data_IF_729672571171
#
_entry.id   IF_729672571171
#
_cell.length_a   1.000
_cell.length_b   1.000
_cell.length_c   1.000
_cell.angle_alpha   90.00
_cell.angle_beta   90.00
_cell.angle_gamma   90.00
#
_symmetry.space_group_name_H-M   'P 1'
#
loop_
_entity.id
_entity.type
_entity.pdbx_description
1 polymer ?
#
# COMPACT_ATOMS: atom_id res chain seq x y z
N UNK A 1 68.80 -59.50 -8.89
CA UNK A 1 67.70 -59.16 -9.59
C UNK A 1 66.76 -58.33 -8.34
N UNK A 2 67.22 -58.55 -7.14
CA UNK A 2 66.99 -57.94 -5.48
C UNK A 2 66.64 -56.25 -5.98
N UNK A 3 67.31 -55.63 -6.73
CA UNK A 3 67.86 -54.00 -6.92
C UNK A 3 66.44 -53.33 -7.57
N UNK A 4 65.99 -53.99 -8.68
CA UNK A 4 65.08 -52.89 -9.89
C UNK A 4 64.08 -53.23 -8.90
N UNK A 5 63.43 -54.41 -8.21
CA UNK A 5 62.04 -54.37 -7.44
C UNK A 5 62.19 -53.38 -6.61
N UNK A 6 62.95 -52.61 -5.91
CA UNK A 6 62.64 -51.72 -5.07
C UNK A 6 62.40 -50.49 -5.59
N UNK A 7 62.45 -50.14 -7.03
CA UNK A 7 62.58 -48.67 -6.96
C UNK A 7 61.23 -49.11 -7.65
N UNK A 8 60.62 -49.87 -8.49
CA UNK A 8 59.02 -49.95 -8.87
C UNK A 8 58.00 -49.73 -7.55
N UNK A 9 58.38 -50.52 -6.60
CA UNK A 9 57.52 -50.07 -4.93
C UNK A 9 57.85 -48.71 -4.62
N UNK A 10 58.97 -47.65 -4.44
CA UNK A 10 59.30 -46.75 -4.26
C UNK A 10 58.26 -45.87 -5.30
N UNK A 11 58.42 -45.95 -6.26
CA UNK A 11 57.52 -45.56 -7.47
C UNK A 11 56.19 -45.49 -7.43
N UNK A 12 55.25 -46.40 -6.89
CA UNK A 12 54.18 -47.23 -7.41
C UNK A 12 53.70 -46.29 -5.77
N UNK A 13 54.35 -46.32 -4.62
CA UNK A 13 54.25 -45.69 -3.37
C UNK A 13 54.17 -44.11 -3.16
N UNK A 14 55.10 -43.48 -4.63
CA UNK A 14 55.14 -42.17 -4.58
C UNK A 14 53.89 -41.85 -5.68
N UNK A 15 53.15 -42.54 -6.67
CA UNK A 15 52.30 -42.18 -7.06
C UNK A 15 50.64 -42.11 -6.50
N UNK A 16 51.08 -43.21 -5.60
CA UNK A 16 49.39 -43.81 -4.73
C UNK A 16 49.86 -41.99 -3.98
N UNK A 17 50.27 -41.89 -2.99
CA UNK A 17 50.30 -40.56 -2.66
C UNK A 17 50.02 -39.44 -2.80
N UNK A 18 50.32 -38.91 -4.18
CA UNK A 18 50.09 -38.18 -5.19
C UNK A 18 48.51 -37.74 -5.51
N UNK A 19 48.15 -39.02 -5.74
CA UNK A 19 46.59 -39.27 -6.29
C UNK A 19 45.79 -38.53 -4.93
N UNK A 20 46.34 -39.26 -3.83
CA UNK A 20 45.50 -38.15 -2.53
C UNK A 20 45.41 -37.07 -2.19
N UNK A 21 45.98 -36.11 -2.85
CA UNK A 21 46.26 -34.78 -2.66
C UNK A 21 45.57 -34.03 -3.55
N UNK A 22 44.88 -34.43 -5.01
CA UNK A 22 43.69 -33.69 -5.02
C UNK A 22 42.54 -34.87 -5.70
N UNK A 23 41.92 -34.77 -4.60
CA UNK A 23 40.64 -34.99 -4.41
C UNK A 23 39.76 -33.17 -4.56
N UNK A 24 39.51 -33.72 -5.53
CA UNK A 24 38.20 -32.39 -5.98
C UNK A 24 37.50 -32.32 -4.82
N UNK A 25 37.78 -31.09 -3.63
CA UNK A 25 37.05 -30.39 -2.78
C UNK A 25 36.20 -29.76 -3.98
N UNK A 26 34.89 -30.48 -4.07
CA UNK A 26 33.63 -29.76 -4.25
C UNK A 26 33.29 -28.91 -3.28
N UNK A 27 34.04 -27.48 -3.48
CA UNK A 27 33.35 -26.32 -2.24
C UNK A 27 31.77 -26.89 -2.55
N UNK A 28 30.92 -27.06 -2.23
CA UNK A 28 29.65 -27.13 -1.95
C UNK A 28 29.36 -25.70 -1.29
N UNK A 29 29.62 -24.61 -2.50
CA UNK A 29 28.96 -23.23 -2.27
C UNK A 29 27.87 -23.53 -1.53
N UNK A 30 27.67 -23.12 -0.62
CA UNK A 30 26.25 -23.03 0.02
C UNK A 30 25.54 -21.79 -0.63
N UNK A 31 25.08 -21.95 -1.83
CA UNK A 31 23.93 -21.00 -2.22
C UNK A 31 23.04 -20.70 -1.17
N UNK A 32 23.57 -19.44 -0.37
CA UNK A 32 22.99 -18.37 0.24
C UNK A 32 21.62 -18.01 -0.80
N UNK A 33 20.92 -18.71 -1.03
CA UNK A 33 19.93 -18.18 -1.79
C UNK A 33 18.95 -17.88 -0.77
N UNK A 34 19.11 -17.48 0.25
CA UNK A 34 18.21 -16.21 0.80
C UNK A 34 18.02 -15.09 -0.62
N UNK A 35 17.37 -15.34 -1.83
CA UNK A 35 16.80 -14.85 -2.57
C UNK A 35 15.48 -14.45 -1.82
N UNK A 36 15.71 -13.22 -1.14
CA UNK A 36 13.90 -12.66 -0.49
C UNK A 36 13.32 -12.36 -1.70
N UNK A 37 12.09 -13.11 -1.87
CA UNK A 37 10.97 -12.29 -2.99
C UNK A 37 10.97 -10.92 -2.72
N UNK A 38 10.86 -10.55 -4.07
CA UNK A 38 10.50 -8.70 -4.12
C UNK A 38 9.54 -8.93 -5.14
N UNK A 39 8.34 -8.17 -4.04
CA UNK A 39 6.93 -7.72 -4.26
C UNK A 39 7.15 -6.22 -4.56
N UNK A 40 6.31 -6.04 -6.04
CA UNK A 40 6.17 -4.47 -6.54
C UNK A 40 4.64 -4.60 -5.46
N UNK A 41 5.30 -2.98 -4.84
CA UNK A 41 3.91 -2.28 -4.26
C UNK A 41 3.51 -1.14 -4.78
N UNK A 42 2.23 -1.07 -4.89
CA UNK A 42 1.79 0.04 -5.93
C UNK A 42 1.96 1.21 -5.10
N UNK A 43 2.45 2.02 -4.56
CA UNK A 43 2.70 3.15 -3.66
C UNK A 43 2.73 4.59 -4.52
N UNK A 44 1.15 4.87 -4.52
CA UNK A 44 0.84 6.33 -4.82
C UNK A 44 0.33 7.19 -3.67
N UNK A 45 0.73 8.70 -4.15
CA UNK A 45 0.64 9.59 -2.99
C UNK A 45 -0.82 10.14 -2.64
N UNK A 46 -0.62 9.26 -0.92
CA UNK A 46 -2.30 9.66 -0.37
C UNK A 46 -2.04 9.95 1.43
N UNK A 47 -2.35 11.33 1.28
CA UNK A 47 -2.51 11.83 2.66
C UNK A 47 -2.44 11.00 3.76
N UNK A 48 -1.43 10.63 4.95
CA UNK A 48 -1.82 10.17 5.96
C UNK A 48 -1.71 8.54 5.66
N UNK A 49 -1.82 8.25 4.31
CA UNK A 49 -1.61 6.50 3.88
C UNK A 49 -0.48 6.23 3.49
N UNK A 50 0.55 6.96 2.08
CA UNK A 50 0.79 6.72 1.56
C UNK A 50 2.03 8.35 1.08
N UNK A 51 3.05 8.33 2.20
CA UNK A 51 3.53 9.85 1.92
C UNK A 51 5.29 9.42 1.75
N UNK A 52 5.85 10.50 1.01
CA UNK A 52 7.17 10.26 0.55
C UNK A 52 7.23 11.71 0.79
N UNK A 53 8.77 12.24 1.58
CA UNK A 53 9.40 13.30 1.67
C UNK A 53 10.30 13.87 0.77
N UNK A 54 10.87 14.75 0.60
CA UNK A 54 11.71 15.47 -0.48
C UNK A 54 12.74 14.60 -0.28
N UNK A 55 12.87 14.10 0.73
CA UNK A 55 14.73 13.21 0.65
C UNK A 55 14.10 12.01 0.57
N UNK A 56 12.81 11.23 0.22
CA UNK A 56 12.54 10.00 -0.47
C UNK A 56 12.24 9.26 0.64
N UNK A 57 12.09 9.65 2.06
CA UNK A 57 11.74 9.11 3.07
C UNK A 57 10.22 8.61 2.82
N UNK A 58 9.61 7.33 3.07
CA UNK A 58 8.06 7.00 3.32
C UNK A 58 7.79 6.34 4.89
N UNK A 59 6.71 7.24 4.85
CA UNK A 59 6.30 7.00 6.13
C UNK A 59 4.02 7.04 5.56
N UNK A 60 3.08 6.94 6.83
CA UNK A 60 2.15 6.73 6.47
C UNK A 60 1.59 5.19 6.53
N UNK A 61 0.22 4.96 7.17
CA UNK A 61 -0.70 3.83 7.51
C UNK A 61 -0.47 2.83 6.71
N UNK A 62 0.06 2.99 5.50
CA UNK A 62 0.12 1.98 4.70
C UNK A 62 1.81 1.03 4.42
N UNK A 63 2.11 2.27 4.17
CA UNK A 63 3.58 1.99 4.52
C UNK A 63 4.40 1.76 5.96
N UNK A 64 3.25 1.99 7.12
CA UNK A 64 3.95 1.16 8.48
C UNK A 64 3.51 -0.13 8.46
N UNK A 65 2.52 -0.49 7.93
CA UNK A 65 1.15 -1.84 7.52
C UNK A 65 2.42 -2.56 6.76
N UNK A 66 2.66 -2.21 5.25
CA UNK A 66 3.80 -3.09 4.87
C UNK A 66 5.10 -3.17 5.54
N UNK A 67 5.36 -2.44 6.23
CA UNK A 67 6.97 -3.25 7.21
C UNK A 67 6.05 -3.92 7.94
N UNK A 68 5.00 -3.98 8.88
CA UNK A 68 4.61 -4.48 9.74
C UNK A 68 4.67 -6.72 9.28
N UNK A 69 4.17 -6.18 7.97
CA UNK A 69 3.62 -7.19 7.15
C UNK A 69 5.24 -8.49 6.79
N UNK A 70 6.05 -7.58 6.60
CA UNK A 70 7.41 -7.91 6.35
C UNK A 70 8.21 -8.49 7.55
N UNK A 71 7.55 -8.74 8.78
CA UNK A 71 7.87 -9.01 9.36
C UNK A 71 7.64 -10.86 9.72
N UNK A 72 6.50 -11.26 9.17
CA UNK A 72 5.64 -12.43 9.04
C UNK A 72 5.41 -13.18 7.61
N UNK A 73 6.20 -12.24 6.89
CA UNK A 73 6.52 -12.83 5.27
C UNK A 73 7.85 -11.97 4.62
N UNK A 74 8.65 -13.34 4.41
CA UNK A 74 9.76 -13.09 3.76
C UNK A 74 9.70 -12.32 2.39
N UNK A 75 9.76 -11.22 2.62
CA UNK A 75 10.04 -10.32 1.48
C UNK A 75 10.54 -8.96 1.68
N UNK A 76 10.96 -8.42 0.31
CA UNK A 76 11.58 -7.10 -0.24
C UNK A 76 10.57 -6.39 -0.56
N UNK A 77 10.32 -5.19 -0.84
CA UNK A 77 9.15 -4.56 -1.26
C UNK A 77 9.86 -3.17 -2.19
N UNK A 78 9.80 -3.68 -3.46
CA UNK A 78 9.84 -2.79 -4.25
C UNK A 78 8.69 -1.45 -4.69
N UNK A 79 8.55 -0.37 -4.18
CA UNK A 79 7.79 0.73 -4.03
C UNK A 79 7.62 1.44 -5.14
N UNK A 80 6.51 1.73 -5.81
CA UNK A 80 6.11 1.93 -7.44
C UNK A 80 4.96 3.25 -7.40
N UNK A 81 5.60 4.25 -8.23
CA UNK A 81 4.59 4.81 -8.69
C UNK A 81 4.43 5.80 -8.10
N UNK A 82 4.47 6.56 -7.57
CA UNK A 82 4.20 7.95 -6.08
C UNK A 82 3.31 8.94 -6.90
N UNK A 83 3.92 9.27 -8.49
CA UNK A 83 3.11 10.36 -9.08
C UNK A 83 1.93 10.01 -9.60
N UNK A 84 1.90 8.30 -9.88
CA UNK A 84 0.73 8.20 -10.11
C UNK A 84 -1.18 8.02 -9.52
N UNK A 85 -1.97 8.16 -10.23
CA UNK A 85 -3.29 7.98 -9.96
C UNK A 85 -3.46 6.92 -9.08
N UNK A 86 -4.84 6.64 -8.86
CA UNK A 86 -5.64 5.57 -8.70
C UNK A 86 -6.06 4.42 -9.58
N UNK A 87 -6.17 5.15 -10.55
CA UNK A 87 -6.86 4.80 -12.20
C UNK A 87 -5.52 3.87 -12.50
N UNK A 88 -4.51 4.57 -12.72
CA UNK A 88 -3.09 4.23 -13.31
C UNK A 88 -2.73 3.08 -12.29
N UNK A 89 -2.65 3.49 -10.73
CA UNK A 89 -2.40 1.90 -10.11
C UNK A 89 -3.17 0.60 -10.50
N UNK A 90 -4.73 0.87 -10.55
CA UNK A 90 -5.21 -0.73 -11.21
C UNK A 90 -4.98 -1.18 -12.18
N UNK A 91 -4.64 -0.39 -13.51
CA UNK A 91 -4.04 -0.18 -15.02
C UNK A 91 -2.96 -1.16 -14.86
N UNK A 92 -1.89 -0.64 -13.93
CA UNK A 92 -0.69 -1.14 -13.77
C UNK A 92 -0.93 -2.56 -13.02
N UNK A 93 -1.95 -3.68 -11.87
CA UNK A 93 -1.71 -4.04 -11.35
C UNK A 93 -2.78 -4.82 -12.22
N UNK A 94 -3.37 -4.73 -13.28
CA UNK A 94 -4.00 -5.85 -14.39
C UNK A 94 -3.17 -5.83 -15.46
N UNK A 95 -1.96 -5.10 -15.67
CA UNK A 95 -0.90 -5.41 -16.78
C UNK A 95 0.46 -6.41 -16.24
N UNK A 96 0.19 -5.93 -14.67
CA UNK A 96 0.99 -6.94 -14.06
C UNK A 96 2.38 -6.74 -14.24
N UNK A 97 2.35 -4.92 -14.03
CA UNK A 97 4.09 -4.10 -13.73
C UNK A 97 4.03 -4.12 -12.22
N UNK A 98 3.17 -4.20 -11.25
CA UNK A 98 3.13 -4.41 -9.78
C UNK A 98 2.08 -5.80 -9.54
N UNK A 99 2.51 -6.02 -8.22
CA UNK A 99 1.90 -6.75 -7.55
C UNK A 99 0.92 -6.80 -6.89
N UNK A 100 0.55 -6.14 -6.51
CA UNK A 100 -0.25 -5.61 -5.29
C UNK A 100 -0.53 -3.81 -4.97
N UNK A 101 -1.78 -3.43 -4.43
CA UNK A 101 -2.42 -2.17 -4.36
C UNK A 101 -2.70 -2.40 -2.96
N UNK A 102 -2.35 -1.53 -1.87
CA UNK A 102 -2.93 -1.15 -0.46
C UNK A 102 -4.40 -0.43 -0.60
N UNK A 103 -5.10 0.09 0.37
CA UNK A 103 -6.06 0.69 0.36
C UNK A 103 -7.36 0.47 -0.35
N UNK A 104 -7.84 -0.17 -0.85
CA UNK A 104 -8.33 -0.79 -2.01
C UNK A 104 -9.60 -0.91 -1.44
N UNK A 105 -10.85 -0.03 -1.88
CA UNK A 105 -12.42 -0.76 -1.21
C UNK A 105 -12.82 -1.82 -2.35
N UNK A 106 -13.81 -2.66 -1.88
CA UNK A 106 -14.32 -3.69 -2.45
C UNK A 106 -15.55 -3.01 -3.24
N UNK A 107 -15.47 -3.03 -4.44
CA UNK A 107 -16.70 -2.78 -5.47
C UNK A 107 -16.90 -3.87 -6.21
N UNK A 108 -18.27 -4.24 -6.73
CA UNK A 108 -18.45 -5.20 -7.74
C UNK A 108 -17.50 -5.19 -8.75
N UNK A 109 -17.24 -3.98 -9.64
CA UNK A 109 -15.81 -3.66 -10.85
C UNK A 109 -15.10 -4.23 -10.70
N UNK A 110 -14.11 -3.98 -9.28
CA UNK A 110 -13.11 -4.36 -8.74
C UNK A 110 -13.00 -5.60 -8.64
N UNK A 111 -14.25 -6.66 -8.14
CA UNK A 111 -14.53 -7.93 -8.09
C UNK A 111 -13.85 -8.77 -9.27
N UNK A 112 -14.37 -8.38 -10.09
CA UNK A 112 -14.39 -8.79 -11.67
C UNK A 112 -13.01 -8.72 -11.87
N UNK A 113 -11.96 -7.83 -11.90
CA UNK A 113 -10.81 -7.57 -12.53
C UNK A 113 -9.60 -8.25 -11.11
N UNK A 114 -9.86 -8.05 -9.70
CA UNK A 114 -9.11 -8.39 -8.74
C UNK A 114 -9.81 -8.71 -7.64
N UNK A 115 -8.41 -9.56 -6.88
CA UNK A 115 -8.61 -10.45 -5.69
C UNK A 115 -8.09 -9.55 -4.75
N UNK A 116 -9.00 -10.32 -3.79
CA UNK A 116 -9.16 -9.14 -2.43
C UNK A 116 -8.73 -9.95 -1.38
N UNK A 117 -7.46 -9.22 -0.37
CA UNK A 117 -7.30 -10.18 1.22
C UNK A 117 -8.30 -9.94 2.22
N UNK A 118 -7.86 -10.54 3.26
CA UNK A 118 -8.80 -10.01 4.56
C UNK A 118 -8.55 -8.70 4.77
N UNK A 119 -9.76 -7.86 5.38
CA UNK A 119 -9.69 -6.41 5.77
C UNK A 119 -8.46 -6.24 6.40
N UNK A 120 -7.67 -5.32 5.74
CA UNK A 120 -6.42 -4.88 6.48
C UNK A 120 -6.41 -3.28 7.37
N UNK A 121 -7.80 -2.87 7.32
CA UNK A 121 -8.50 -1.86 8.30
C UNK A 121 -9.88 -1.49 7.97
N UNK A 122 -10.23 -0.23 8.96
CA UNK A 122 -12.23 0.46 8.62
C UNK A 122 -11.44 1.69 8.73
N UNK A 123 -12.16 2.41 7.46
CA UNK A 123 -12.02 3.61 7.59
C UNK A 123 -13.50 4.33 7.20
N UNK A 124 -13.67 5.65 7.45
CA UNK A 124 -14.84 6.77 7.02
C UNK A 124 -14.46 7.96 6.38
N UNK A 125 -15.47 8.30 5.71
CA UNK A 125 -15.65 9.13 5.34
C UNK A 125 -15.52 10.20 6.78
N UNK A 126 -14.95 11.45 6.43
CA UNK A 126 -15.15 12.52 6.98
C UNK A 126 -15.29 14.04 6.94
N UNK A 127 -16.11 14.56 7.28
CA UNK A 127 -15.93 15.60 6.62
C UNK A 127 -15.58 16.89 7.73
N UNK A 128 -14.92 17.59 6.82
CA UNK A 128 -13.67 18.42 8.01
C UNK A 128 -14.19 19.73 7.26
N UNK A 129 -13.61 21.10 8.36
CA UNK A 129 -13.90 22.55 8.13
C UNK A 129 -13.36 23.07 8.85
N UNK A 130 -12.06 24.09 8.71
CA UNK A 130 -11.17 24.82 9.27
C UNK A 130 -11.15 24.76 10.70
N UNK A 131 -10.53 25.05 11.70
CA UNK A 131 -10.13 24.47 12.85
C UNK A 131 -11.12 25.92 13.62
N UNK A 132 -10.72 27.40 12.76
CA UNK A 132 -11.92 28.50 13.50
C UNK A 132 -12.93 29.02 13.01
N UNK A 133 -13.62 27.85 11.86
CA UNK A 133 -14.92 28.15 11.58
C UNK A 133 -15.76 27.77 12.80
N UNK A 134 -17.04 28.68 13.49
CA UNK A 134 -17.58 28.57 14.23
C UNK A 134 -19.13 28.27 14.00
N UNK A 135 -19.02 28.72 12.92
CA UNK A 135 -20.60 28.44 11.87
C UNK A 135 -21.05 27.70 11.70
N UNK A 136 -20.49 26.29 11.26
CA UNK A 136 -20.81 24.82 10.91
C UNK A 136 -20.40 23.64 12.90
N UNK A 137 -21.53 23.76 13.15
CA UNK A 137 -21.50 23.18 14.62
C UNK A 137 -21.76 22.19 14.10
N UNK A 138 -21.03 20.99 14.78
CA UNK A 138 -20.68 19.27 14.69
C UNK A 138 -22.34 18.60 15.10
N UNK A 139 -22.92 17.74 14.28
CA UNK A 139 -24.48 16.84 14.37
C UNK A 139 -25.62 18.16 14.65
N UNK A 140 -25.38 19.21 14.20
CA UNK A 140 -26.36 20.51 13.84
C UNK A 140 -26.41 20.56 12.70
N UNK A 141 -26.95 19.41 11.85
CA UNK A 141 -27.37 19.90 10.37
C UNK A 141 -28.00 21.35 9.98
N UNK A 142 -28.85 21.89 10.68
CA UNK A 142 -29.17 23.26 10.05
C UNK A 142 -28.39 24.07 9.64
N UNK A 143 -26.77 24.20 10.39
CA UNK A 143 -26.05 24.46 10.26
C UNK A 143 -25.21 24.14 8.80
N UNK A 144 -25.56 23.29 8.40
CA UNK A 144 -24.88 22.32 7.29
C UNK A 144 -25.44 23.07 5.93
N UNK A 145 -26.43 23.42 5.90
CA UNK A 145 -27.32 24.39 4.96
C UNK A 145 -26.52 24.92 3.89
N UNK A 146 -26.32 24.75 3.03
CA UNK A 146 -25.92 25.86 1.81
C UNK A 146 -24.03 26.04 2.13
N UNK A 147 -23.41 25.16 2.46
CA UNK A 147 -22.16 25.06 3.05
C UNK A 147 -21.30 24.49 1.16
N UNK A 148 -20.43 25.31 0.74
CA UNK A 148 -19.85 25.19 -0.11
C UNK A 148 -18.89 23.89 0.19
N UNK A 149 -18.76 22.83 -0.31
CA UNK A 149 -18.21 21.41 0.12
C UNK A 149 -17.37 21.25 -1.08
N UNK A 150 -15.58 20.80 -1.06
CA UNK A 150 -14.74 20.27 -1.66
C UNK A 150 -15.06 18.84 -1.48
N UNK A 151 -14.96 18.05 -3.13
CA UNK A 151 -14.99 17.21 -3.40
C UNK A 151 -13.93 16.73 -4.14
N UNK A 152 -13.32 15.32 -4.16
CA UNK A 152 -11.97 14.65 -5.28
C UNK A 152 -13.12 13.70 -6.30
N UNK A 153 -12.60 14.44 -7.23
CA UNK A 153 -12.81 14.19 -8.65
C UNK A 153 -12.81 12.20 -8.71
N UNK A 154 -13.63 11.63 -9.09
CA UNK A 154 -13.52 10.29 -9.41
C UNK A 154 -13.98 9.33 -7.91
N UNK A 155 -13.92 10.00 -6.53
CA UNK A 155 -13.81 9.47 -5.57
C UNK A 155 -15.45 8.74 -4.78
N UNK A 156 -15.30 7.46 -5.03
CA UNK A 156 -16.67 6.94 -4.09
C UNK A 156 -17.61 7.40 -3.28
N UNK A 157 -16.64 8.23 -2.53
CA UNK A 157 -16.55 8.93 -0.81
C UNK A 157 -17.74 10.24 -1.51
N UNK A 158 -17.76 10.49 -2.91
CA UNK A 158 -19.11 11.86 -2.87
C UNK A 158 -20.37 10.87 -3.14
N UNK A 159 -20.65 9.92 -3.46
CA UNK A 159 -21.79 9.37 -3.20
C UNK A 159 -22.51 9.47 -1.73
N UNK A 160 -21.64 8.63 -0.91
CA UNK A 160 -21.44 8.36 0.38
C UNK A 160 -22.15 10.04 1.14
N UNK A 161 -21.43 10.69 0.38
CA UNK A 161 -21.54 12.05 1.16
C UNK A 161 -22.98 13.00 0.85
N UNK A 162 -23.28 12.42 -0.75
CA UNK A 162 -23.96 12.88 -0.79
C UNK A 162 -25.65 11.64 -0.32
N UNK A 163 -25.79 10.97 0.22
CA UNK A 163 -26.40 9.86 1.09
C UNK A 163 -26.53 10.61 2.41
N UNK A 164 -25.07 10.83 2.65
CA UNK A 164 -25.62 11.38 4.17
C UNK A 164 -26.19 12.50 4.66
N UNK A 165 -25.83 13.29 3.10
CA UNK A 165 -26.19 14.78 3.58
C UNK A 165 -28.07 14.66 3.01
N UNK A 166 -28.74 13.46 2.44
CA UNK A 166 -29.77 13.47 2.33
C UNK A 166 -30.55 13.00 3.58
N UNK A 167 -29.73 11.84 4.46
CA UNK A 167 -30.15 11.01 5.25
C UNK A 167 -29.97 11.87 6.22
N UNK A 168 -29.46 13.19 6.54
CA UNK A 168 -29.45 14.22 7.27
C UNK A 168 -30.65 15.12 7.38
N UNK A 169 -30.89 15.53 5.92
CA UNK A 169 -32.05 16.59 5.42
C UNK A 169 -31.45 18.15 5.78
N UNK A 170 -29.96 18.23 4.87
CA UNK A 170 -29.33 19.44 5.05
C UNK A 170 -28.59 19.20 3.45
N UNK A 171 -28.65 20.45 2.89
CA UNK A 171 -28.25 20.58 1.35
C UNK A 171 -27.01 21.26 1.33
N UNK A 172 -25.78 21.30 0.31
CA UNK A 172 -24.73 21.69 0.04
C UNK A 172 -24.52 22.34 -1.17
N UNK A 173 -23.51 22.86 -1.68
CA UNK A 173 -22.95 23.27 -2.78
C UNK A 173 -21.60 22.70 -3.15
N UNK A 174 -21.64 21.45 -4.08
CA UNK A 174 -20.55 20.93 -4.50
C UNK A 174 -19.21 21.75 -5.04
N UNK A 175 -18.11 21.55 -4.85
CA UNK A 175 -17.10 21.78 -6.16
C UNK A 175 -15.88 20.59 -6.43
N UNK A 176 -15.56 20.38 -7.35
CA UNK A 176 -14.67 19.16 -7.67
C UNK A 176 -13.27 19.60 -8.08
N UNK A 177 -12.71 19.00 -7.35
CA UNK A 177 -10.88 19.31 -7.33
C UNK A 177 -10.75 17.64 -8.18
N UNK A 178 -8.60 17.95 -8.35
CA UNK A 178 -8.52 16.58 -8.95
C UNK A 178 -7.43 15.97 -7.94
N UNK A 179 -7.26 17.24 -6.66
CA UNK A 179 -6.02 16.64 -5.60
C UNK A 179 -6.91 16.75 -4.67
N UNK A 180 -6.16 16.05 -3.31
CA UNK A 180 -6.39 16.55 -2.38
C UNK A 180 -5.90 18.05 -1.64
N UNK A 181 -4.68 18.57 -2.20
CA UNK A 181 -3.88 19.43 -1.35
C UNK A 181 -4.90 20.73 -2.55
N UNK A 182 -4.97 20.57 -3.57
CA UNK A 182 -6.06 21.80 -4.00
C UNK A 182 -7.49 21.99 -3.17
N UNK A 183 -8.12 20.75 -2.65
CA UNK A 183 -9.06 20.94 -1.56
C UNK A 183 -8.36 21.24 -0.69
N UNK A 184 -7.79 21.28 -0.08
CA UNK A 184 -6.98 21.68 0.91
C UNK A 184 -6.54 23.29 1.10
N UNK A 185 -6.14 23.82 -0.04
CA UNK A 185 -5.79 25.37 -0.08
C UNK A 185 -7.03 25.87 -0.33
N UNK A 186 -8.17 25.50 -0.93
CA UNK A 186 -9.37 26.07 -1.17
C UNK A 186 -10.23 26.09 0.04
N UNK A 187 -9.82 25.36 0.87
CA UNK A 187 -10.44 25.44 2.28
C UNK A 187 -9.87 26.89 3.32
N UNK A 188 -8.56 26.62 3.18
CA UNK A 188 -7.55 27.56 4.00
C UNK A 188 -7.89 29.11 2.86
N UNK A 189 -8.46 28.80 2.05
CA UNK A 189 -8.77 30.35 1.01
C UNK A 189 -10.06 31.28 1.41
N UNK A 190 -10.88 30.10 2.15
CA UNK A 190 -12.37 29.99 2.45
C UNK A 190 -12.98 30.05 0.62
N UNK A 191 -12.48 29.77 0.24
CA UNK A 191 -13.45 29.21 -1.21
C UNK A 191 -14.27 27.99 -1.42
N UNK A 192 -14.07 27.78 -0.34
CA UNK A 192 -15.23 26.55 0.47
C UNK A 192 -15.06 26.83 1.66
N UNK A 193 -16.46 25.80 1.74
CA UNK A 193 -16.47 25.71 3.52
C UNK A 193 -16.08 24.75 4.40
N UNK A 194 -16.45 23.85 3.95
CA UNK A 194 -15.91 21.85 4.01
C UNK A 194 -15.10 21.64 3.02
N UNK A 195 -14.16 20.31 3.24
CA UNK A 195 -13.69 19.06 2.78
C UNK A 195 -14.51 17.93 3.15
N UNK A 196 -14.58 17.25 1.84
CA UNK A 196 -14.93 15.85 2.07
C UNK A 196 -13.89 14.64 2.13
N UNK A 197 -13.40 13.99 2.92
CA UNK A 197 -12.25 12.78 2.64
C UNK A 197 -11.92 11.66 3.60
N UNK A 198 -11.01 10.86 3.83
CA UNK A 198 -10.90 9.77 4.40
C UNK A 198 -10.67 10.21 6.05
N UNK A 199 -10.98 9.05 6.73
CA UNK A 199 -10.34 9.37 8.45
C UNK A 199 -9.11 9.16 8.56
N UNK A 200 -8.25 8.35 7.32
CA UNK A 200 -6.83 7.92 7.19
C UNK A 200 -6.27 9.48 7.29
N UNK A 201 -6.53 10.59 6.56
CA UNK A 201 -5.59 11.70 6.21
C UNK A 201 -5.68 11.93 7.49
N UNK A 202 -4.13 12.70 7.54
CA UNK A 202 -4.01 13.44 8.75
C UNK A 202 -4.56 15.27 8.20
N UNK A 203 -5.10 15.68 9.70
CA UNK A 203 -6.04 17.35 9.30
C UNK A 203 -4.93 17.76 10.04
N UNK A 204 -4.76 18.87 9.37
CA UNK A 204 -3.82 20.05 10.12
C UNK A 204 -4.72 21.33 10.20
N UNK A 205 -4.78 22.09 10.92
CA UNK A 205 -5.71 23.26 10.96
C UNK A 205 -7.08 23.06 10.62
N UNK A 206 -7.51 21.71 10.67
CA UNK A 206 -9.31 21.55 10.31
C UNK A 206 -9.86 20.89 11.84
N UNK A 207 -11.12 20.72 11.86
CA UNK A 207 -11.63 19.66 13.01
C UNK A 207 -12.65 19.00 12.09
N UNK A 208 -12.87 18.57 12.69
CA UNK A 208 -13.53 16.72 11.99
C UNK A 208 -15.41 17.54 12.42
N UNK A 209 -15.90 17.38 11.44
CA UNK A 209 -17.49 18.07 12.29
C UNK A 209 -18.63 16.72 11.98
N UNK A 210 -18.24 15.89 11.19
CA UNK A 210 -18.72 14.55 11.07
C UNK A 210 -18.00 13.20 10.57
N UNK A 211 -18.43 12.13 10.50
CA UNK A 211 -18.19 10.93 10.08
C UNK A 211 -19.41 10.27 9.32
N UNK A 212 -19.25 9.54 8.27
CA UNK A 212 -19.71 8.81 7.58
C UNK A 212 -19.23 7.62 6.72
N UNK A 213 -20.19 6.52 5.90
CA UNK A 213 -19.73 5.58 4.99
C UNK A 213 -18.69 4.90 5.80
N UNK A 214 -18.58 4.33 6.74
CA UNK A 214 -17.58 3.42 7.36
C UNK A 214 -17.48 2.07 6.38
N UNK A 215 -16.13 1.65 6.01
CA UNK A 215 -15.85 0.92 4.88
C UNK A 215 -14.42 0.20 5.31
N UNK A 216 -14.53 -1.53 5.21
CA UNK A 216 -13.19 -2.15 5.34
C UNK A 216 -12.67 -1.44 3.81
N UNK A 217 -10.83 -1.49 3.87
CA UNK A 217 -9.97 -1.51 2.88
C UNK A 217 -9.51 -2.83 3.03
N UNK A 218 -8.65 -2.84 1.87
CA UNK A 218 -8.33 -3.88 1.52
C UNK A 218 -6.84 -3.72 0.81
N UNK A 219 -6.03 -5.28 0.79
CA UNK A 219 -5.05 -5.21 -0.28
C UNK A 219 -5.27 -6.20 -1.26
N UNK A 220 -5.13 -5.90 -2.47
CA UNK A 220 -5.61 -6.74 -4.03
C UNK A 220 -4.28 -6.88 -4.90
N UNK A 221 -4.43 -7.48 -4.98
CA UNK A 221 -3.61 -8.50 -6.12
C UNK A 221 -4.47 -8.49 -7.54
N UNK A 222 -3.62 -8.68 -8.56
CA UNK A 222 -3.88 -9.45 -9.99
C UNK A 222 -5.16 -10.76 -9.79
N UNK A 223 -6.27 -10.74 -10.64
CA UNK A 223 -7.42 -11.57 -10.54
C UNK A 223 -6.99 -12.60 -10.64
N UNK A 224 -6.68 -14.04 -9.82
CA UNK A 224 -6.04 -15.42 -10.46
C UNK A 224 -5.01 -15.60 -9.50
N UNK A 225 -4.21 -14.36 -8.97
CA UNK A 225 -3.07 -14.71 -7.97
C UNK A 225 -3.22 -14.83 -6.59
N UNK A 226 -3.37 -16.50 -6.74
CA UNK A 226 -3.91 -16.90 -5.53
C UNK A 226 -2.62 -17.27 -4.41
N UNK A 227 -1.70 -17.68 -5.02
CA UNK A 227 -0.43 -17.60 -4.69
C UNK A 227 -0.11 -16.55 -3.64
N UNK A 228 0.04 -15.42 -3.63
CA UNK A 228 0.86 -13.96 -3.29
C UNK A 228 -0.54 -13.83 -2.42
N UNK A 229 -2.04 -14.14 -3.00
CA UNK A 229 -2.82 -13.75 -2.29
C UNK A 229 -2.78 -14.30 -0.49
N UNK A 230 -2.17 -15.77 -0.67
CA UNK A 230 -2.37 -16.48 0.67
C UNK A 230 -1.40 -16.15 1.16
N UNK A 231 -0.33 -15.94 0.82
CA UNK A 231 0.67 -15.11 1.63
C UNK A 231 0.45 -14.12 1.90
N UNK A 232 0.11 -12.92 1.23
CA UNK A 232 -0.49 -12.14 2.03
C UNK A 232 -1.56 -12.00 3.31
N UNK A 233 -2.51 -13.22 2.77
CA UNK A 233 -3.61 -13.00 4.06
C UNK A 233 -2.94 -13.94 5.42
N UNK A 234 -2.13 -14.58 5.12
CA UNK A 234 -0.89 -15.15 6.37
C UNK A 234 -0.49 -14.26 7.03
N UNK A 235 0.09 -13.36 6.05
CA UNK A 235 1.04 -11.83 7.13
C UNK A 235 -0.14 -11.37 7.76
N UNK A 236 -1.73 -11.17 7.34
CA UNK A 236 -2.29 -10.43 7.94
C UNK A 236 -2.85 -10.96 9.10
N UNK A 237 -3.06 -12.32 9.15
CA UNK A 237 -3.63 -12.96 10.42
C UNK A 237 -2.81 -13.22 11.54
N UNK A 238 -1.51 -12.78 11.50
CA UNK A 238 -0.33 -12.72 12.73
C UNK A 238 -0.16 -11.16 13.34
#
# INVERSE_FOLDING_TARGET
MISRAKKYVAVLLTFVCVCMIFSPQTAYAAEDSSQHETVKVGFFAMDGYHVMDEEGNRSGYGYDFLRLMARYWDVDYEYVGYDKSWDDMQQMLEDGEIDMVTSARKTPDREEKFDFSRPIGTNNGILTVRSDNSTIVDGNYSTYNGMRVALLNGNTRNEEFADFADNKGFTYVPSYFDTTAEMEEALQSEKVDAIVTSSLRKTNNERIVDKFGSSDFYVIVKKGNTELLNEINYAIDQ
#
